data_IF_136450829336
#
_entry.id   IF_136450829336
#
_cell.length_a   1.000
_cell.length_b   1.000
_cell.length_c   1.000
_cell.angle_alpha   90.00
_cell.angle_beta   90.00
_cell.angle_gamma   90.00
#
_symmetry.space_group_name_H-M   'P 1'
#
loop_
_entity.id
_entity.type
_entity.pdbx_description
1 polymer ?
#
# COMPACT_ATOMS: atom_id res chain seq x y z
N UNK A 1 -37.81 -34.31 37.41
CA UNK A 1 -37.82 -35.80 37.89
C UNK A 1 -38.94 -36.43 36.88
N UNK A 2 -38.70 -37.51 36.34
CA UNK A 2 -37.64 -38.51 36.31
C UNK A 2 -37.60 -39.41 35.21
N UNK A 3 -36.78 -40.08 35.10
CA UNK A 3 -36.21 -40.67 33.69
C UNK A 3 -35.02 -41.84 34.12
N UNK A 4 -34.84 -43.13 33.63
CA UNK A 4 -35.34 -43.86 32.85
C UNK A 4 -36.13 -45.29 33.63
N UNK A 5 -35.75 -46.83 32.63
CA UNK A 5 -34.48 -47.01 32.38
C UNK A 5 -35.20 -48.41 31.15
N UNK A 6 -34.08 -48.91 30.24
CA UNK A 6 -34.02 -49.69 29.22
C UNK A 6 -33.40 -50.92 29.56
N UNK A 7 -33.20 -52.09 29.61
CA UNK A 7 -33.45 -52.73 27.92
C UNK A 7 -33.80 -54.00 28.45
N UNK A 8 -33.75 -55.45 27.66
CA UNK A 8 -32.40 -55.62 26.89
C UNK A 8 -32.75 -56.61 25.13
N UNK A 9 -31.65 -57.13 24.94
CA UNK A 9 -31.29 -57.78 23.80
C UNK A 9 -30.32 -59.11 24.47
N UNK A 10 -30.41 -59.98 23.73
CA UNK A 10 -31.06 -60.95 22.18
C UNK A 10 -31.01 -62.22 22.17
N UNK A 11 -31.14 -63.22 21.37
CA UNK A 11 -29.75 -63.97 20.93
C UNK A 11 -29.85 -64.70 19.88
N UNK A 12 -29.55 -65.49 19.40
CA UNK A 12 -28.36 -65.21 18.32
C UNK A 12 -28.60 -66.84 17.42
N UNK A 13 -27.87 -66.90 16.72
CA UNK A 13 -27.29 -67.99 15.62
C UNK A 13 -27.34 -68.68 14.61
N UNK A 14 -27.42 -68.74 13.09
CA UNK A 14 -27.01 -69.48 12.19
C UNK A 14 -27.45 -71.05 11.83
N UNK A 15 -27.32 -71.59 10.78
CA UNK A 15 -25.98 -71.61 9.57
C UNK A 15 -26.14 -71.36 8.64
N UNK A 16 -25.08 -71.95 7.70
CA UNK A 16 -24.19 -71.70 6.37
C UNK A 16 -24.69 -72.73 5.41
N UNK A 17 -24.64 -71.96 3.97
CA UNK A 17 -23.80 -72.76 2.51
C UNK A 17 -23.96 -71.59 1.06
N UNK A 18 -23.00 -71.04 0.88
CA UNK A 18 -21.75 -71.78 0.55
C UNK A 18 -22.03 -72.10 -0.95
N UNK A 19 -21.51 -70.90 -2.28
CA UNK A 19 -21.56 -71.26 -3.46
C UNK A 19 -20.45 -71.33 -4.06
N UNK A 20 -18.96 -71.48 -4.72
CA UNK A 20 -17.80 -71.27 -4.64
C UNK A 20 -16.96 -70.23 -5.99
N UNK A 21 -16.22 -69.77 -5.38
CA UNK A 21 -15.26 -69.80 -6.13
C UNK A 21 -14.20 -70.64 -6.33
N UNK A 22 -13.02 -70.82 -7.32
CA UNK A 22 -11.90 -69.92 -7.27
C UNK A 22 -11.13 -69.91 -9.42
N UNK A 23 -10.07 -70.04 -9.64
CA UNK A 23 -8.91 -69.02 -9.57
C UNK A 23 -8.50 -68.65 -10.35
N UNK A 24 -8.00 -67.67 -10.88
CA UNK A 24 -6.41 -67.50 -11.93
C UNK A 24 -5.23 -65.98 -10.92
N UNK A 25 -4.41 -66.37 -10.80
CA UNK A 25 -3.25 -65.09 -10.21
C UNK A 25 -1.66 -65.23 -10.91
N UNK A 26 -0.92 -64.47 -11.24
CA UNK A 26 -0.66 -63.20 -10.27
C UNK A 26 0.09 -62.19 -11.42
N UNK A 27 1.41 -61.71 -11.14
CA UNK A 27 2.03 -61.23 -9.85
C UNK A 27 2.04 -59.14 -10.15
N UNK A 28 1.50 -57.99 -9.52
CA UNK A 28 2.04 -57.41 -8.29
C UNK A 28 3.10 -56.54 -9.14
N UNK A 29 3.54 -55.13 -8.86
CA UNK A 29 4.63 -54.59 -9.08
C UNK A 29 4.09 -52.85 -9.14
N UNK A 30 3.77 -52.06 -8.55
CA UNK A 30 4.33 -50.82 -8.51
C UNK A 30 3.15 -49.63 -7.45
N UNK A 31 3.65 -49.13 -6.25
CA UNK A 31 3.39 -48.33 -5.71
C UNK A 31 4.01 -47.04 -5.99
N UNK A 32 2.77 -45.65 -6.10
CA UNK A 32 2.89 -44.27 -6.78
C UNK A 32 2.12 -43.05 -6.20
N UNK A 33 2.75 -42.65 -5.44
CA UNK A 33 2.06 -41.50 -4.91
C UNK A 33 1.78 -40.51 -6.28
N UNK A 34 0.36 -39.40 -6.13
CA UNK A 34 0.40 -38.05 -7.18
C UNK A 34 1.60 -37.53 -6.47
N UNK A 35 2.23 -37.01 -8.23
CA UNK A 35 3.53 -36.15 -8.47
C UNK A 35 3.31 -34.67 -7.42
N UNK A 36 3.61 -34.05 -6.47
CA UNK A 36 4.42 -32.86 -6.34
C UNK A 36 5.98 -32.40 -6.99
N UNK A 37 5.06 -31.46 -8.00
CA UNK A 37 6.10 -30.80 -8.44
C UNK A 37 5.77 -29.34 -8.71
N UNK A 38 5.90 -28.41 -7.61
CA UNK A 38 6.46 -27.16 -8.19
C UNK A 38 7.92 -27.34 -8.67
N UNK A 39 8.36 -26.12 -9.29
CA UNK A 39 8.12 -24.64 -9.20
C UNK A 39 7.58 -23.91 -10.24
N UNK A 40 7.55 -22.68 -9.92
CA UNK A 40 7.80 -21.14 -10.38
C UNK A 40 7.55 -21.05 -11.91
N UNK A 41 5.97 -21.15 -12.51
CA UNK A 41 5.32 -20.47 -13.55
C UNK A 41 5.20 -18.75 -13.39
N UNK A 42 6.60 -18.40 -13.38
CA UNK A 42 6.52 -16.34 -14.06
C UNK A 42 5.39 -16.37 -14.97
N UNK A 43 4.30 -16.61 -14.72
CA UNK A 43 3.41 -15.89 -15.65
C UNK A 43 4.05 -14.67 -16.13
N UNK A 44 4.34 -14.17 -17.24
CA UNK A 44 4.21 -12.77 -17.34
C UNK A 44 2.68 -11.69 -17.68
N UNK A 45 2.86 -11.51 -16.39
CA UNK A 45 1.58 -10.43 -15.71
C UNK A 45 1.68 -9.32 -17.13
N UNK A 46 0.45 -9.31 -17.91
CA UNK A 46 0.64 -8.89 -19.50
C UNK A 46 0.38 -7.29 -18.83
N UNK A 47 0.77 -6.34 -19.50
CA UNK A 47 1.59 -5.51 -19.33
C UNK A 47 0.43 -3.96 -18.91
N UNK A 48 0.25 -4.15 -17.72
CA UNK A 48 -1.27 -3.70 -16.87
C UNK A 48 -0.89 -2.22 -15.79
N UNK A 49 -1.50 -1.28 -15.99
CA UNK A 49 -0.48 -0.67 -14.95
C UNK A 49 -0.78 -0.64 -13.88
N UNK A 50 -0.26 -0.63 -12.60
CA UNK A 50 -0.93 -1.15 -11.47
C UNK A 50 -1.66 0.24 -10.74
N UNK A 51 -2.38 -0.55 -10.51
CA UNK A 51 -3.74 0.41 -9.57
C UNK A 51 -3.27 1.43 -8.20
N UNK A 52 -3.10 2.78 -8.26
CA UNK A 52 -2.60 4.03 -7.73
C UNK A 52 -3.49 4.26 -6.30
N UNK A 53 -4.50 3.21 -6.19
CA UNK A 53 -5.03 3.23 -4.90
C UNK A 53 -4.42 2.59 -3.55
N UNK A 54 -3.34 1.87 -3.90
CA UNK A 54 -2.89 1.02 -2.23
C UNK A 54 -1.04 1.63 -2.59
N UNK A 55 -1.22 2.43 -1.82
CA UNK A 55 -0.19 2.91 -1.48
C UNK A 55 0.15 3.52 0.26
N UNK A 56 1.55 3.38 0.38
CA UNK A 56 2.46 3.89 2.08
C UNK A 56 2.97 4.85 1.81
N UNK A 57 3.29 5.99 3.17
CA UNK A 57 4.10 7.05 2.76
C UNK A 57 5.04 6.34 4.62
N UNK A 58 5.96 6.66 4.45
CA UNK A 58 7.14 6.38 5.65
C UNK A 58 7.92 7.57 5.66
N UNK A 59 8.03 8.15 7.28
CA UNK A 59 8.99 9.55 7.44
C UNK A 59 9.89 8.91 7.74
N UNK A 60 11.32 9.40 7.53
CA UNK A 60 12.51 8.55 7.89
C UNK A 60 12.41 7.31 7.74
N UNK A 61 13.64 6.82 8.40
CA UNK A 61 13.91 5.48 8.84
C UNK A 61 13.05 4.02 8.71
N UNK A 62 11.99 4.54 9.55
CA UNK A 62 11.19 3.46 10.71
C UNK A 62 9.96 3.08 9.32
N UNK A 63 10.12 2.42 8.63
CA UNK A 63 8.77 1.90 7.82
C UNK A 63 7.46 1.48 8.84
N UNK A 64 7.56 1.03 10.11
CA UNK A 64 6.64 1.05 11.18
C UNK A 64 5.96 2.07 11.88
N UNK A 65 6.04 3.58 11.11
CA UNK A 65 5.40 4.40 11.69
C UNK A 65 3.73 3.94 11.41
N UNK A 66 2.63 4.05 12.87
CA UNK A 66 1.36 4.00 12.34
C UNK A 66 0.72 5.28 11.61
N UNK A 67 1.36 6.72 11.29
CA UNK A 67 1.28 7.65 10.39
C UNK A 67 1.14 7.58 9.08
N UNK A 68 1.51 6.38 8.57
CA UNK A 68 1.52 5.79 7.04
C UNK A 68 0.48 5.54 5.88
N UNK A 69 -0.53 6.22 6.86
CA UNK A 69 -1.51 5.73 6.29
C UNK A 69 -2.48 7.33 5.37
N UNK A 70 -2.45 7.14 4.22
CA UNK A 70 -2.91 8.67 3.54
C UNK A 70 -4.28 8.31 2.75
N UNK A 71 -5.02 9.24 2.48
CA UNK A 71 -5.96 9.19 1.29
C UNK A 71 -5.74 9.72 0.17
N UNK A 72 -4.83 10.32 0.22
CA UNK A 72 -4.02 11.30 -1.07
C UNK A 72 -2.65 11.90 -0.98
N UNK A 73 -2.09 11.62 -1.94
CA UNK A 73 -0.63 12.43 -2.34
C UNK A 73 -0.39 13.01 -3.65
N UNK A 74 -0.39 13.92 -3.45
CA UNK A 74 0.08 15.14 -4.73
C UNK A 74 1.16 15.86 -4.65
N UNK A 75 1.28 15.98 -5.68
CA UNK A 75 2.52 17.28 -5.99
C UNK A 75 4.55 16.62 -5.86
N UNK A 76 3.89 15.57 -6.64
CA UNK A 76 5.40 14.51 -6.50
C UNK A 76 6.10 14.39 -7.57
N UNK A 77 7.38 15.09 -8.08
CA UNK A 77 7.87 15.43 -9.21
C UNK A 77 8.80 16.80 -9.34
N UNK A 78 9.52 17.04 -10.13
CA UNK A 78 10.38 17.85 -11.19
C UNK A 78 9.59 18.35 -11.79
N UNK A 79 9.09 20.17 -11.31
CA UNK A 79 8.72 20.78 -12.94
C UNK A 79 9.30 21.54 -13.49
N UNK A 80 9.48 21.74 -14.52
CA UNK A 80 10.32 22.99 -15.19
C UNK A 80 9.83 24.16 -15.53
N UNK A 81 10.27 25.23 -14.96
CA UNK A 81 9.63 26.54 -15.40
C UNK A 81 10.63 26.61 -17.11
N UNK A 82 9.72 27.37 -17.79
CA UNK A 82 9.95 27.79 -19.20
C UNK A 82 9.70 29.28 -18.92
N UNK A 83 10.69 29.60 -20.55
CA UNK A 83 10.26 31.25 -20.03
C UNK A 83 9.37 31.40 -22.04
N UNK A 84 9.21 31.97 -22.41
CA UNK A 84 8.56 32.22 -23.82
C UNK A 84 9.26 33.60 -24.16
N UNK A 85 10.07 32.97 -25.55
CA UNK A 85 10.80 34.01 -25.93
C UNK A 85 10.32 34.28 -27.55
N UNK A 86 9.84 35.55 -27.99
CA UNK A 86 9.54 35.82 -29.45
C UNK A 86 10.45 35.89 -30.13
N UNK A 87 10.70 36.09 -31.29
CA UNK A 87 11.98 36.04 -32.52
C UNK A 87 11.21 37.19 -33.14
N UNK A 88 12.07 38.36 -33.28
CA UNK A 88 11.01 38.94 -34.53
C UNK A 88 11.34 38.62 -36.12
N UNK A 89 10.15 38.68 -36.47
CA UNK A 89 9.97 38.08 -38.35
C UNK A 89 9.46 37.09 -38.55
N UNK A 90 9.49 36.26 -37.30
CA UNK A 90 8.92 34.82 -36.99
C UNK A 90 7.38 34.77 -36.31
N UNK A 91 6.78 34.90 -37.06
CA UNK A 91 5.19 35.07 -36.42
C UNK A 91 4.84 33.89 -36.28
N UNK A 92 5.41 32.49 -36.95
CA UNK A 92 4.99 31.23 -36.91
C UNK A 92 4.67 30.24 -35.51
N UNK A 93 5.41 30.20 -34.52
CA UNK A 93 6.01 29.68 -33.38
C UNK A 93 6.79 30.67 -32.41
N UNK A 94 6.75 30.41 -31.26
CA UNK A 94 7.60 30.91 -30.05
C UNK A 94 8.41 29.88 -29.00
N UNK A 95 9.81 30.53 -29.19
CA UNK A 95 10.51 29.62 -28.32
C UNK A 95 10.24 29.40 -26.85
N UNK A 96 10.80 28.44 -26.59
CA UNK A 96 10.33 28.22 -24.62
C UNK A 96 11.64 27.52 -24.06
N UNK A 97 12.50 28.24 -23.56
CA UNK A 97 13.29 28.21 -23.02
C UNK A 97 13.36 27.46 -21.32
N UNK A 98 14.69 26.55 -21.02
CA UNK A 98 14.42 25.87 -19.92
C UNK A 98 15.04 26.69 -18.91
N UNK A 99 14.24 27.25 -17.94
CA UNK A 99 14.80 27.87 -16.43
C UNK A 99 15.20 27.27 -15.60
N UNK A 100 14.54 27.24 -14.40
CA UNK A 100 14.38 26.26 -13.19
C UNK A 100 13.88 25.39 -13.21
N UNK A 101 14.32 23.88 -12.41
CA UNK A 101 13.16 22.68 -11.88
C UNK A 101 13.24 23.60 -10.69
N UNK A 102 11.61 23.55 -10.36
CA UNK A 102 10.98 23.82 -9.21
C UNK A 102 10.50 22.44 -8.59
N UNK A 103 10.49 21.99 -7.32
CA UNK A 103 9.70 21.21 -6.50
C UNK A 103 8.38 21.92 -6.39
N UNK A 104 6.98 21.23 -6.38
CA UNK A 104 5.66 21.96 -5.68
C UNK A 104 5.95 21.03 -4.72
N UNK A 105 4.96 21.41 -3.90
CA UNK A 105 4.97 21.10 -2.32
C UNK A 105 3.97 19.42 -2.57
N UNK A 106 4.30 19.17 -1.62
CA UNK A 106 3.86 17.64 -1.60
C UNK A 106 2.73 17.92 -0.62
N UNK A 107 1.63 17.38 -1.18
CA UNK A 107 0.17 17.62 -0.41
C UNK A 107 0.06 16.05 -0.02
N UNK A 108 -0.35 16.00 1.28
CA UNK A 108 -0.75 14.76 1.85
C UNK A 108 -1.57 15.14 2.59
N UNK A 109 -3.03 14.42 2.13
CA UNK A 109 -4.29 14.07 2.67
C UNK A 109 -4.42 12.96 3.74
N UNK A 110 -4.83 12.66 5.38
CA UNK A 110 -5.63 11.65 5.74
C UNK A 110 -6.38 11.90 6.87
N UNK A 111 -6.90 11.05 7.20
CA UNK A 111 -8.39 11.08 8.34
C UNK A 111 -7.81 11.35 9.47
N UNK A 112 -7.96 12.31 10.33
CA UNK A 112 -7.53 12.84 11.76
C UNK A 112 -7.04 11.59 12.10
N UNK A 113 -5.67 11.42 12.69
CA UNK A 113 -5.05 10.91 13.38
C UNK A 113 -5.23 10.68 15.11
N UNK A 114 -5.15 9.92 15.90
CA UNK A 114 -4.91 9.87 17.09
C UNK A 114 -3.80 10.95 17.82
N UNK A 115 -3.91 11.55 18.76
CA UNK A 115 -3.17 12.40 19.34
C UNK A 115 -2.21 12.27 19.57
N UNK A 116 -1.20 10.93 19.65
CA UNK A 116 0.31 10.21 19.98
C UNK A 116 0.57 10.35 18.02
N UNK A 117 -0.21 10.82 17.00
CA UNK A 117 0.37 10.89 16.14
C UNK A 117 2.12 11.42 15.65
N UNK A 118 3.51 11.14 15.88
CA UNK A 118 4.53 11.52 15.53
C UNK A 118 4.82 12.35 14.40
N UNK A 119 3.70 11.92 13.37
CA UNK A 119 3.99 13.40 12.57
C UNK A 119 3.37 14.54 12.70
N UNK A 120 2.26 14.22 13.32
CA UNK A 120 1.71 15.47 14.04
C UNK A 120 2.24 16.21 14.78
N UNK A 121 2.56 15.83 15.53
CA UNK A 121 4.02 16.32 16.82
C UNK A 121 5.06 16.74 16.31
N UNK A 122 6.12 16.65 14.73
CA UNK A 122 6.54 17.08 13.79
C UNK A 122 6.39 18.33 13.46
N UNK A 123 4.79 18.17 12.80
CA UNK A 123 4.27 18.96 12.07
C UNK A 123 4.16 20.71 13.00
N UNK A 124 3.42 20.13 14.24
CA UNK A 124 3.54 21.32 15.18
C UNK A 124 4.52 21.88 15.58
N UNK A 125 5.93 20.58 16.25
CA UNK A 125 7.31 21.41 16.60
C UNK A 125 7.72 22.61 15.24
N UNK A 126 7.49 22.34 14.61
CA UNK A 126 7.98 23.19 13.25
C UNK A 126 7.21 24.23 13.28
N UNK A 127 6.09 24.75 12.65
CA UNK A 127 4.89 25.34 12.93
C UNK A 127 4.57 26.08 13.63
N UNK A 128 4.20 25.75 14.77
CA UNK A 128 3.80 26.38 16.43
C UNK A 128 5.49 27.05 16.93
N UNK A 129 6.44 25.90 16.80
CA UNK A 129 7.29 26.74 17.39
C UNK A 129 8.11 27.85 17.31
N UNK A 130 7.70 28.95 16.18
CA UNK A 130 7.69 30.33 15.90
C UNK A 130 9.44 30.30 15.53
N UNK A 131 9.95 28.95 14.95
CA UNK A 131 11.46 28.83 14.46
C UNK A 131 12.62 29.15 15.49
N UNK A 132 11.98 28.75 16.90
CA UNK A 132 13.07 29.34 18.00
C UNK A 132 13.53 27.95 18.00
N UNK A 133 13.17 26.77 17.18
CA UNK A 133 14.01 25.72 17.21
C UNK A 133 14.52 25.42 15.89
N UNK A 134 15.60 25.00 15.52
CA UNK A 134 15.94 24.24 13.76
C UNK A 134 15.28 23.56 13.55
N UNK A 135 14.66 24.12 12.31
CA UNK A 135 14.02 22.76 11.20
C UNK A 135 14.65 21.79 10.91
N UNK A 136 14.23 20.26 11.98
CA UNK A 136 15.04 19.09 10.89
C UNK A 136 13.95 18.37 10.33
N UNK A 137 14.55 18.85 8.61
CA UNK A 137 14.08 17.69 7.50
C UNK A 137 13.94 16.77 7.77
N UNK A 138 12.76 15.82 7.22
CA UNK A 138 12.93 14.64 7.46
C UNK A 138 12.91 13.80 5.61
N UNK A 139 13.52 12.60 5.37
CA UNK A 139 13.58 11.48 4.22
C UNK A 139 12.03 11.37 4.43
N UNK A 140 11.14 10.80 3.00
CA UNK A 140 10.26 10.02 2.98
C UNK A 140 10.34 9.42 2.11
N UNK A 141 9.42 8.63 1.85
CA UNK A 141 9.27 7.80 1.30
C UNK A 141 7.37 7.34 1.00
N UNK A 142 7.64 7.33 -0.50
CA UNK A 142 6.01 6.86 -0.84
C UNK A 142 6.31 5.79 -1.83
N UNK A 143 5.54 4.84 -1.52
CA UNK A 143 5.36 3.27 -1.86
C UNK A 143 4.07 2.83 -2.45
N UNK A 144 4.18 2.67 -3.86
CA UNK A 144 3.24 1.69 -4.38
C UNK A 144 3.20 0.30 -4.61
N UNK A 145 1.83 -0.38 -3.72
CA UNK A 145 2.19 -1.49 -3.28
C UNK A 145 1.40 -2.52 -4.00
N UNK A 146 1.71 -3.80 -4.43
CA UNK A 146 1.05 -4.67 -4.69
C UNK A 146 0.07 -5.57 -3.62
N UNK A 147 -1.09 -6.69 -4.48
CA UNK A 147 -1.93 -6.92 -3.56
C UNK A 147 -1.84 -7.47 -2.40
N UNK A 148 -0.28 -7.73 -2.02
CA UNK A 148 0.19 -8.31 -0.97
C UNK A 148 0.97 -7.88 -0.18
N UNK A 149 0.95 -6.16 -0.63
CA UNK A 149 1.14 -5.27 0.34
C UNK A 149 3.16 -5.09 -0.31
N UNK A 150 3.55 -5.65 -1.25
CA UNK A 150 4.84 -5.85 -1.56
C UNK A 150 5.31 -4.08 -2.21
N UNK A 151 6.55 -3.94 -2.35
CA UNK A 151 6.64 -2.34 -2.85
C UNK A 151 6.54 -2.80 -4.22
N UNK A 152 5.75 -2.50 -5.00
CA UNK A 152 6.44 -2.22 -6.77
C UNK A 152 6.52 -1.08 -7.11
N UNK A 153 7.28 -0.22 -7.08
CA UNK A 153 7.89 1.60 -7.12
C UNK A 153 7.97 2.34 -5.73
N UNK A 154 8.63 3.00 -5.49
CA UNK A 154 9.28 4.00 -4.18
C UNK A 154 9.45 5.17 -5.09
N UNK A 155 9.30 6.14 -4.40
CA UNK A 155 9.52 7.54 -4.52
C UNK A 155 10.05 8.57 -3.65
N UNK A 156 11.30 8.86 -3.85
CA UNK A 156 12.38 9.02 -2.35
C UNK A 156 12.11 10.53 -2.42
N UNK A 157 12.10 11.07 -1.27
CA UNK A 157 11.59 12.84 -1.14
C UNK A 157 12.30 13.30 -0.17
N UNK A 158 13.36 13.96 -0.69
CA UNK A 158 14.66 14.44 0.55
C UNK A 158 14.67 15.75 0.74
N UNK A 159 14.72 15.64 2.24
CA UNK A 159 14.89 17.18 3.02
C UNK A 159 13.36 17.57 3.29
N UNK A 160 12.34 16.83 2.96
CA UNK A 160 10.97 17.85 3.50
C UNK A 160 10.97 18.21 4.81
N UNK A 161 10.29 19.47 4.94
CA UNK A 161 9.50 20.09 5.80
C UNK A 161 8.50 20.61 5.94
N UNK A 162 7.74 20.56 7.02
CA UNK A 162 5.98 20.89 6.87
C UNK A 162 6.29 22.46 6.85
N UNK A 163 5.50 22.94 5.90
CA UNK A 163 5.04 24.49 5.78
C UNK A 163 3.79 24.90 5.78
N UNK A 164 2.51 23.94 5.91
CA UNK A 164 1.26 24.03 6.33
C UNK A 164 1.05 23.29 6.85
N UNK A 165 -0.35 23.39 8.05
CA UNK A 165 -0.83 21.94 8.26
C UNK A 165 -2.56 23.15 8.16
N UNK A 166 -3.86 21.73 8.18
CA UNK A 166 -4.94 22.51 8.25
C UNK A 166 -6.00 21.23 8.07
N UNK A 167 -6.69 21.53 8.35
CA UNK A 167 -8.52 20.67 8.73
C UNK A 167 -9.29 20.94 7.96
N UNK A 168 -10.11 20.22 7.08
CA UNK A 168 -11.23 20.33 5.99
C UNK A 168 -12.27 20.75 7.02
N UNK A 169 -13.24 21.27 6.32
CA UNK A 169 -14.18 21.94 6.88
C UNK A 169 -15.34 21.29 7.72
N UNK A 170 -15.88 21.35 9.07
CA UNK A 170 -16.67 20.22 9.93
C UNK A 170 -18.14 20.43 9.22
N UNK A 171 -18.67 19.91 8.69
CA UNK A 171 -20.54 19.74 8.31
C UNK A 171 -21.13 18.84 8.93
N UNK A 172 -22.25 19.62 10.21
CA UNK A 172 -22.76 18.61 10.57
C UNK A 172 -23.90 17.80 10.01
N UNK A 173 -24.35 18.50 8.66
CA UNK A 173 -25.54 17.91 7.38
C UNK A 173 -25.01 16.60 6.48
N UNK A 174 -23.53 16.21 6.67
CA UNK A 174 -23.08 15.64 6.22
C UNK A 174 -21.91 14.37 7.01
N UNK A 175 -22.35 13.06 6.56
CA UNK A 175 -21.54 11.88 6.94
C UNK A 175 -19.97 11.54 6.65
N UNK A 176 -19.21 12.29 6.65
CA UNK A 176 -18.05 12.69 5.96
C UNK A 176 -16.96 12.22 7.26
N UNK A 177 -16.07 11.22 6.80
CA UNK A 177 -14.74 11.35 7.59
C UNK A 177 -13.65 12.77 7.56
N UNK A 178 -13.70 12.98 8.79
CA UNK A 178 -12.57 14.15 8.80
C UNK A 178 -11.39 14.18 8.11
N UNK A 179 -11.04 14.97 7.32
CA UNK A 179 -9.17 15.12 6.89
C UNK A 179 -8.82 16.25 7.35
N UNK A 180 -7.04 15.57 7.83
CA UNK A 180 -6.26 16.75 7.68
C UNK A 180 -5.58 16.96 6.45
N UNK A 181 -4.76 17.84 6.18
CA UNK A 181 -4.32 18.11 5.20
C UNK A 181 -2.73 18.56 5.52
N UNK A 182 -1.40 18.23 4.94
CA UNK A 182 -0.10 18.80 5.28
C UNK A 182 0.44 19.09 3.95
N UNK A 183 0.87 20.40 3.74
CA UNK A 183 1.91 20.57 2.80
C UNK A 183 3.18 20.91 3.52
N UNK A 184 4.31 19.58 2.63
CA UNK A 184 5.80 19.75 2.74
C UNK A 184 6.45 20.60 1.70
N UNK A 185 7.17 21.16 2.09
CA UNK A 185 8.32 21.63 0.83
C UNK A 185 9.70 20.32 0.96
N UNK A 186 10.19 20.69 -0.04
CA UNK A 186 11.30 19.49 0.15
C UNK A 186 11.97 20.21 -1.14
N UNK A 187 13.44 19.09 -0.86
CA UNK A 187 14.59 19.68 -1.81
C UNK A 187 14.56 18.73 -3.72
N UNK A 188 13.98 17.82 -3.32
CA UNK A 188 14.20 17.08 -4.39
C UNK A 188 13.20 15.62 -4.62
N UNK A 189 13.37 15.15 -5.42
CA UNK A 189 12.22 13.48 -5.64
C UNK A 189 13.15 12.83 -6.73
N UNK A 190 13.26 11.67 -6.16
CA UNK A 190 13.40 10.65 -7.07
C UNK A 190 12.94 9.15 -7.15
N UNK A 191 12.74 8.69 -8.15
CA UNK A 191 11.57 7.57 -8.38
C UNK A 191 13.08 6.68 -8.31
N UNK A 192 12.66 5.82 -7.85
CA UNK A 192 13.73 4.40 -6.98
C UNK A 192 13.31 3.87 -7.99
N UNK A 193 13.95 2.85 -8.68
CA UNK A 193 13.93 1.22 -9.63
C UNK A 193 12.87 -0.03 -8.86
#
# INVERSE_FOLDING_TARGET
MAVPPAPPLPPAARPSARVTRPPAARPAGATGAPPSQGPQGKQAEALYPPPAFHFAVTFGANAKDADGAFREVTGLGPEMETESVVEGGQNAFVHQLPKAVKHPKLVLSRGIATMESRLLLWCQSVLEGGLAQPIFPKQLHVFLLDEQGGPLRVWSVQNAYPVKWSVEAFQATRNEVAIERIELAYAGSSRLM
#
